data_IF_536599998484
#
_entry.id   IF_536599998484
#
_cell.length_a   1.000
_cell.length_b   1.000
_cell.length_c   1.000
_cell.angle_alpha   90.00
_cell.angle_beta   90.00
_cell.angle_gamma   90.00
#
_symmetry.space_group_name_H-M   'P 1'
#
loop_
_entity.id
_entity.type
_entity.pdbx_description
1 polymer ?
#
# COMPACT_ATOMS: atom_id res chain seq x y z
N UNK A 1 29.40 15.51 -28.12
CA UNK A 1 29.19 13.68 -28.19
C UNK A 1 27.40 14.10 -28.61
N UNK A 2 26.95 14.19 -29.84
CA UNK A 2 25.78 13.88 -30.25
C UNK A 2 24.81 13.08 -29.97
N UNK A 3 23.46 13.42 -29.13
CA UNK A 3 22.57 13.23 -29.41
C UNK A 3 22.03 12.49 -30.10
N UNK A 4 21.79 11.02 -30.06
CA UNK A 4 20.83 10.46 -31.52
C UNK A 4 19.56 10.74 -31.96
N UNK A 5 19.31 10.88 -32.98
CA UNK A 5 17.71 11.12 -33.39
C UNK A 5 16.58 10.49 -32.85
N UNK A 6 17.01 9.62 -31.72
CA UNK A 6 15.89 8.61 -31.36
C UNK A 6 15.54 9.42 -29.89
N UNK A 7 15.72 10.63 -29.68
CA UNK A 7 15.55 10.65 -27.90
C UNK A 7 14.79 12.42 -28.60
N UNK A 8 15.16 12.47 -29.66
CA UNK A 8 14.02 14.08 -31.01
C UNK A 8 12.81 13.61 -30.80
N UNK A 9 12.39 12.31 -30.70
CA UNK A 9 10.92 11.94 -31.80
C UNK A 9 10.28 11.79 -30.11
N UNK A 10 10.91 11.27 -29.06
CA UNK A 10 10.07 11.25 -27.94
C UNK A 10 9.36 12.32 -27.42
N UNK A 11 10.17 13.29 -27.39
CA UNK A 11 9.56 14.47 -26.69
C UNK A 11 8.57 15.11 -27.57
N UNK A 12 8.18 14.97 -28.92
CA UNK A 12 7.45 15.44 -29.99
C UNK A 12 5.79 14.94 -29.86
N UNK A 13 5.93 13.24 -29.37
CA UNK A 13 5.30 13.06 -29.08
C UNK A 13 4.15 13.30 -27.70
N UNK A 14 4.86 13.70 -26.77
CA UNK A 14 4.40 14.25 -25.66
C UNK A 14 3.73 15.52 -25.48
N UNK A 15 4.42 16.70 -26.80
CA UNK A 15 3.76 18.09 -27.20
C UNK A 15 2.25 17.56 -27.86
N UNK A 16 2.28 16.85 -28.49
CA UNK A 16 0.74 16.47 -29.25
C UNK A 16 -0.36 16.05 -28.11
N UNK A 17 -0.23 15.42 -27.22
CA UNK A 17 -0.84 15.14 -26.04
C UNK A 17 -1.34 16.29 -25.55
N UNK A 18 -0.81 17.07 -25.44
CA UNK A 18 -1.28 18.85 -24.39
C UNK A 18 -2.04 19.68 -25.68
N UNK A 19 -2.09 19.31 -26.38
CA UNK A 19 -2.58 20.93 -27.59
C UNK A 19 -4.10 20.58 -27.62
N UNK A 20 -4.75 19.62 -27.18
CA UNK A 20 -6.55 19.31 -27.12
C UNK A 20 -6.84 19.31 -26.03
N UNK A 21 -6.15 20.33 -24.95
CA UNK A 21 -6.91 20.45 -23.93
C UNK A 21 -7.63 21.47 -23.58
N UNK A 22 -7.18 22.42 -24.21
CA UNK A 22 -7.74 24.08 -23.84
C UNK A 22 -8.83 24.22 -24.87
N UNK A 23 -10.14 24.36 -24.49
CA UNK A 23 -11.47 25.34 -24.57
C UNK A 23 -12.14 25.82 -23.28
N UNK A 24 -12.52 27.37 -22.91
CA UNK A 24 -13.41 27.09 -21.76
C UNK A 24 -14.90 26.75 -21.57
N UNK A 25 -15.05 27.14 -20.34
CA UNK A 25 -16.22 27.77 -19.56
C UNK A 25 -18.05 27.26 -20.22
N UNK A 26 -18.35 27.09 -19.06
CA UNK A 26 -19.49 27.48 -18.66
C UNK A 26 -20.44 26.30 -18.11
N UNK A 27 -20.79 26.49 -16.17
CA UNK A 27 -21.76 27.53 -15.84
C UNK A 27 -22.95 27.01 -16.19
N UNK A 28 -23.81 26.59 -15.80
CA UNK A 28 -25.68 26.62 -15.65
C UNK A 28 -26.29 26.63 -16.67
N UNK A 29 -27.08 25.44 -16.01
CA UNK A 29 -28.79 24.68 -16.92
C UNK A 29 -29.27 25.49 -18.20
N UNK A 30 -29.81 24.46 -19.08
CA UNK A 30 -31.09 24.63 -19.79
C UNK A 30 -31.15 23.36 -20.51
N UNK A 31 -32.20 22.83 -21.02
CA UNK A 31 -32.88 21.75 -20.86
C UNK A 31 -33.34 21.66 -22.82
N UNK A 32 -33.28 20.73 -23.35
CA UNK A 32 -33.62 20.08 -24.76
C UNK A 32 -32.87 20.26 -25.83
N UNK A 33 -32.90 18.62 -26.23
CA UNK A 33 -32.29 18.64 -27.62
C UNK A 33 -31.54 16.85 -27.71
N UNK A 34 -32.18 16.38 -28.36
CA UNK A 34 -32.11 14.91 -28.66
C UNK A 34 -30.91 15.11 -30.17
N UNK A 35 -29.69 14.91 -29.86
CA UNK A 35 -28.43 14.82 -30.66
C UNK A 35 -27.13 13.71 -30.64
N UNK A 36 -27.14 12.65 -31.32
CA UNK A 36 -26.41 11.63 -30.75
C UNK A 36 -24.82 12.04 -30.32
N UNK A 37 -24.73 11.94 -29.45
CA UNK A 37 -22.99 12.53 -28.86
C UNK A 37 -22.17 11.18 -28.30
N UNK A 38 -21.38 11.33 -29.05
CA UNK A 38 -20.42 9.97 -29.05
C UNK A 38 -19.75 10.06 -27.63
N UNK A 39 -20.33 9.77 -26.40
CA UNK A 39 -19.70 9.35 -25.47
C UNK A 39 -18.40 8.60 -25.53
N UNK A 40 -17.20 9.82 -25.27
CA UNK A 40 -15.91 9.64 -25.29
C UNK A 40 -16.00 9.17 -23.51
N UNK A 41 -14.82 7.79 -23.91
CA UNK A 41 -14.74 6.78 -22.92
C UNK A 41 -14.49 7.53 -21.65
N UNK A 42 -15.28 7.41 -20.83
CA UNK A 42 -14.81 8.32 -19.16
C UNK A 42 -13.72 6.98 -18.75
N UNK A 43 -12.68 7.39 -18.84
CA UNK A 43 -11.13 6.92 -18.02
C UNK A 43 -12.05 6.45 -16.78
N UNK A 44 -12.02 4.95 -16.62
CA UNK A 44 -12.06 4.37 -15.61
C UNK A 44 -11.35 4.26 -14.32
N UNK A 45 -11.37 5.43 -13.70
CA UNK A 45 -10.19 5.03 -12.33
C UNK A 45 -9.87 3.66 -12.50
N UNK A 46 -8.85 2.89 -12.32
CA UNK A 46 -8.85 1.67 -11.64
C UNK A 46 -9.03 1.14 -10.41
N UNK A 47 -9.54 0.34 -9.86
CA UNK A 47 -10.13 0.32 -8.32
C UNK A 47 -8.54 0.47 -7.51
N UNK A 48 -8.56 1.07 -6.37
CA UNK A 48 -7.28 0.78 -5.70
C UNK A 48 -7.60 0.43 -4.03
N UNK A 49 -6.65 -0.53 -3.76
CA UNK A 49 -6.51 -0.54 -2.10
C UNK A 49 -4.93 -0.01 -1.94
N UNK A 50 -5.72 0.45 -0.53
CA UNK A 50 -4.64 0.96 0.94
C UNK A 50 -3.32 -0.22 1.24
N UNK A 51 -2.26 -0.35 1.33
CA UNK A 51 -0.87 -1.12 2.00
C UNK A 51 -0.59 -0.36 2.84
N UNK A 52 -0.98 -0.46 4.07
CA UNK A 52 0.19 0.22 5.20
C UNK A 52 0.74 -0.88 6.41
N UNK A 53 2.26 -0.83 6.39
CA UNK A 53 2.76 -1.17 7.07
C UNK A 53 3.69 -0.37 8.38
N UNK A 54 3.55 -0.79 9.43
CA UNK A 54 3.89 -0.10 10.31
C UNK A 54 4.82 -1.04 11.61
N UNK A 55 5.99 -0.26 11.83
CA UNK A 55 7.32 -1.15 12.98
C UNK A 55 7.31 -0.31 14.29
N UNK A 56 6.25 -0.33 15.10
CA UNK A 56 5.86 -0.30 16.44
C UNK A 56 5.71 1.87 16.37
N UNK A 57 6.27 2.36 17.27
CA UNK A 57 6.20 3.76 17.89
C UNK A 57 7.26 4.28 18.46
N UNK A 58 7.62 4.82 17.28
CA UNK A 58 9.04 6.07 17.52
C UNK A 58 8.47 7.38 18.77
N UNK A 59 9.27 7.76 19.39
CA UNK A 59 9.35 9.46 19.40
C UNK A 59 8.37 9.90 18.81
N UNK A 60 8.65 10.11 17.82
CA UNK A 60 7.85 11.67 17.29
C UNK A 60 6.43 10.29 16.91
N UNK A 61 6.23 9.60 16.84
CA UNK A 61 4.65 8.42 16.35
C UNK A 61 5.00 6.74 15.58
N UNK A 62 4.17 6.71 14.58
CA UNK A 62 4.48 5.33 14.23
C UNK A 62 5.09 5.63 13.15
N UNK A 63 6.25 4.37 13.09
CA UNK A 63 7.38 4.20 12.51
C UNK A 63 6.39 3.53 11.27
N UNK A 64 6.34 4.41 9.68
CA UNK A 64 5.75 4.04 8.85
C UNK A 64 6.48 3.54 7.76
N UNK A 65 6.72 2.32 7.76
CA UNK A 65 7.59 1.79 6.14
C UNK A 65 6.88 1.95 5.14
N UNK A 66 5.60 1.33 4.93
CA UNK A 66 4.66 1.55 3.55
C UNK A 66 3.34 2.36 4.12
N UNK A 67 2.80 2.88 3.06
CA UNK A 67 1.52 3.84 3.55
C UNK A 67 1.24 4.30 1.51
N UNK A 68 0.73 3.32 1.00
CA UNK A 68 0.56 3.57 -0.53
C UNK A 68 -0.82 2.63 -1.03
N UNK A 69 -0.88 3.39 -1.76
CA UNK A 69 -2.69 3.23 -2.85
C UNK A 69 -1.88 1.49 -4.16
N UNK A 70 -2.41 0.53 -3.87
CA UNK A 70 -2.29 -0.26 -5.61
C UNK A 70 -3.11 -0.71 -6.27
N UNK A 71 -3.37 0.07 -7.45
CA UNK A 71 -4.09 -0.72 -8.64
C UNK A 71 -4.52 -2.29 -8.45
N UNK A 72 -5.85 -3.13 -8.06
CA UNK A 72 -6.32 -4.28 -8.54
C UNK A 72 -7.02 -4.48 -9.57
N UNK A 73 -7.23 -6.09 -9.64
CA UNK A 73 -7.71 -6.82 -10.49
C UNK A 73 -9.03 -7.23 -9.22
N UNK A 74 -10.18 -7.37 -9.86
CA UNK A 74 -11.44 -8.21 -9.41
C UNK A 74 -11.04 -9.97 -9.39
N UNK A 75 -10.86 -10.54 -8.44
CA UNK A 75 -10.87 -11.61 -7.58
C UNK A 75 -9.00 -12.14 -6.73
N UNK A 76 -8.26 -10.48 -6.70
CA UNK A 76 -7.20 -10.69 -6.28
C UNK A 76 -7.55 -10.62 -4.96
N UNK A 77 -6.54 -10.88 -4.19
CA UNK A 77 -6.21 -11.35 -2.92
C UNK A 77 -5.03 -10.88 -1.77
N UNK A 78 -5.07 -10.23 -0.77
CA UNK A 78 -4.38 -9.52 0.07
C UNK A 78 -2.96 -10.39 -0.33
N UNK A 79 -2.37 -11.18 -0.52
CA UNK A 79 -0.94 -12.11 -1.12
C UNK A 79 -0.30 -11.45 -2.40
N UNK A 80 -1.54 -11.36 -3.65
CA UNK A 80 -1.53 -10.41 -4.30
C UNK A 80 -1.32 -9.01 -4.39
N UNK A 81 -1.70 -8.42 -3.52
CA UNK A 81 -1.16 -6.98 -2.76
C UNK A 81 0.13 -7.03 -2.19
N UNK A 82 0.78 -7.88 -1.70
CA UNK A 82 2.30 -8.01 -1.16
C UNK A 82 2.96 -8.31 -2.70
N UNK A 83 2.11 -9.22 -3.56
CA UNK A 83 3.24 -9.32 -4.56
C UNK A 83 3.56 -8.44 -5.29
N UNK A 84 2.29 -7.27 -5.21
CA UNK A 84 2.33 -6.00 -6.31
C UNK A 84 3.18 -5.10 -5.50
N UNK A 85 3.01 -4.91 -3.81
CA UNK A 85 4.59 -4.11 -3.22
C UNK A 85 5.47 -4.68 -3.49
N UNK A 86 5.75 -5.74 -3.47
CA UNK A 86 7.00 -6.21 -3.88
C UNK A 86 7.39 -5.66 -5.21
N UNK A 87 6.52 -6.41 -6.58
CA UNK A 87 6.85 -6.06 -7.48
C UNK A 87 7.31 -4.28 -7.78
N UNK A 88 6.46 -3.72 -7.05
CA UNK A 88 6.94 -2.04 -6.96
C UNK A 88 8.35 -1.43 -6.40
N UNK A 89 8.76 -2.66 -6.19
CA UNK A 89 10.18 -2.15 -5.01
C UNK A 89 9.88 -1.62 -3.52
N UNK A 90 8.30 -1.67 -3.32
CA UNK A 90 8.48 -0.72 -1.90
C UNK A 90 8.76 -1.51 -0.84
N UNK A 91 8.72 -3.05 -1.08
CA UNK A 91 8.76 -4.16 0.22
C UNK A 91 10.01 -5.32 -0.76
N UNK A 92 10.99 -5.60 0.11
CA UNK A 92 11.99 -7.04 -0.74
C UNK A 92 11.47 -7.93 -0.83
N UNK A 93 10.89 -8.60 0.38
CA UNK A 93 10.42 -10.09 0.29
C UNK A 93 9.22 -9.95 1.60
N UNK A 94 8.16 -11.25 1.42
CA UNK A 94 7.37 -10.92 2.86
C UNK A 94 7.22 -12.72 2.18
N UNK A 95 6.52 -12.86 4.06
CA UNK A 95 6.08 -14.24 4.38
C UNK A 95 4.60 -14.59 5.02
N UNK A 96 3.60 -14.93 4.52
CA UNK A 96 2.70 -15.44 5.14
C UNK A 96 3.08 -16.45 5.95
N UNK A 97 2.35 -17.00 7.07
CA UNK A 97 2.57 -18.32 8.00
C UNK A 97 0.81 -18.53 8.64
N UNK A 98 1.03 -20.13 8.81
CA UNK A 98 -0.29 -20.39 9.80
C UNK A 98 0.12 -21.66 11.04
N UNK A 99 0.74 -21.08 12.19
CA UNK A 99 1.43 -21.55 12.93
C UNK A 99 0.66 -21.93 13.48
N UNK A 100 -0.20 -21.79 13.57
CA UNK A 100 -1.39 -21.90 14.65
C UNK A 100 -2.67 -23.03 14.48
N UNK A 101 -3.19 -22.93 12.86
CA UNK A 101 -4.25 -23.55 12.26
C UNK A 101 -4.88 -22.42 11.99
N UNK A 102 -5.05 -21.22 12.29
CA UNK A 102 -6.50 -20.24 12.16
C UNK A 102 -6.35 -19.16 11.14
N UNK A 103 -5.43 -19.55 10.19
CA UNK A 103 -5.39 -18.88 8.74
C UNK A 103 -3.79 -18.49 8.80
N UNK A 104 -3.67 -18.48 7.06
CA UNK A 104 -1.89 -17.26 6.71
C UNK A 104 -2.19 -15.83 7.10
N UNK A 105 -1.52 -15.48 8.12
CA UNK A 105 -1.30 -14.34 8.41
C UNK A 105 0.38 -13.80 7.66
N UNK A 106 0.33 -12.60 7.90
CA UNK A 106 1.95 -11.92 8.05
C UNK A 106 2.53 -12.42 9.14
N UNK A 107 3.49 -12.95 8.85
CA UNK A 107 4.83 -13.36 9.45
C UNK A 107 6.29 -12.15 9.62
N UNK A 108 6.33 -12.31 8.57
CA UNK A 108 7.28 -10.89 7.89
C UNK A 108 7.51 -10.82 6.82
N UNK A 109 8.14 -9.47 6.96
CA UNK A 109 8.39 -7.92 5.69
C UNK A 109 9.73 -7.54 5.70
N UNK A 110 10.81 -8.04 4.75
CA UNK A 110 11.84 -7.55 4.14
C UNK A 110 12.09 -6.31 3.19
N UNK A 111 12.28 -5.10 4.26
CA UNK A 111 12.32 -3.93 3.73
C UNK A 111 13.51 -3.84 2.12
N UNK A 112 13.23 -2.81 1.27
CA UNK A 112 14.52 -2.78 0.40
C UNK A 112 15.71 -2.63 0.80
N UNK A 113 16.02 -1.72 2.40
CA UNK A 113 16.98 -1.67 3.12
C UNK A 113 17.73 -2.78 3.67
N UNK A 114 17.01 -4.21 3.32
CA UNK A 114 17.66 -5.27 4.07
C UNK A 114 17.19 -5.82 5.28
N UNK A 115 16.01 -4.82 6.50
CA UNK A 115 15.33 -4.85 7.75
C UNK A 115 14.54 -5.78 7.61
N UNK A 116 14.72 -6.38 8.21
CA UNK A 116 13.47 -7.52 8.49
C UNK A 116 12.65 -7.24 9.63
N UNK A 117 11.47 -7.40 9.36
CA UNK A 117 9.96 -7.15 10.48
C UNK A 117 9.56 -7.94 10.42
N UNK A 118 9.49 -9.25 11.72
CA UNK A 118 9.30 -9.97 11.59
C UNK A 118 8.76 -10.76 13.09
N UNK A 119 7.69 -11.56 13.55
CA UNK A 119 7.76 -12.04 14.74
C UNK A 119 8.71 -12.86 15.15
N UNK A 120 9.65 -12.59 16.61
CA UNK A 120 10.74 -12.94 16.64
C UNK A 120 10.33 -14.14 17.79
N UNK A 121 10.72 -15.41 17.53
CA UNK A 121 11.10 -16.45 18.09
C UNK A 121 11.30 -16.18 19.81
N UNK A 122 10.36 -16.23 20.55
CA UNK A 122 10.40 -15.94 22.37
C UNK A 122 10.19 -14.69 22.51
N UNK A 123 9.53 -14.02 21.97
CA UNK A 123 9.60 -12.35 22.94
C UNK A 123 7.72 -12.19 22.32
N UNK A 124 6.94 -11.08 23.22
CA UNK A 124 6.26 -10.80 23.29
C UNK A 124 5.70 -10.03 22.19
N UNK A 125 6.36 -10.79 20.83
CA UNK A 125 5.45 -9.23 19.80
C UNK A 125 5.16 -9.94 18.92
N UNK A 126 4.24 -9.33 17.60
CA UNK A 126 3.14 -9.83 17.29
C UNK A 126 2.25 -8.58 16.12
N UNK A 127 1.68 -9.31 14.94
CA UNK A 127 1.31 -8.24 14.14
C UNK A 127 -0.11 -8.03 14.31
N UNK A 128 -0.21 -6.49 14.57
CA UNK A 128 -1.82 -6.13 14.68
C UNK A 128 -2.17 -5.70 13.41
N UNK A 129 -3.28 -6.59 13.02
CA UNK A 129 -4.16 -6.52 11.78
C UNK A 129 -5.58 -5.82 12.05
N UNK A 130 -5.28 -4.52 10.89
CA UNK A 130 -6.54 -3.78 11.08
C UNK A 130 -7.04 -3.99 9.20
N UNK A 131 -8.62 -4.36 8.90
CA UNK A 131 -8.80 -3.60 7.86
C UNK A 131 -10.36 -2.71 8.12
N UNK A 132 -9.93 -1.63 6.94
CA UNK A 132 -10.73 -0.02 7.12
C UNK A 132 -10.66 0.59 8.54
N UNK A 133 -9.85 -0.31 9.13
CA UNK A 133 -9.74 1.21 10.39
C UNK A 133 -9.57 0.19 11.42
N UNK A 134 -11.02 -1.17 11.38
CA UNK A 134 -11.35 -1.62 12.41
C UNK A 134 -10.13 -3.32 12.45
N UNK A 135 -10.01 -3.49 13.97
CA UNK A 135 -9.41 -4.70 14.01
C UNK A 135 -9.51 -6.05 12.94
N UNK A 136 -8.42 -6.39 13.04
CA UNK A 136 -9.04 -7.42 11.36
C UNK A 136 -9.72 -9.05 12.90
N UNK A 137 -10.80 -9.63 12.47
CA UNK A 137 -11.51 -10.85 12.85
C UNK A 137 -11.79 -11.35 11.71
N UNK A 138 -11.76 -12.80 12.18
CA UNK A 138 -12.12 -14.22 11.28
C UNK A 138 -10.81 -13.87 10.59
N UNK A 139 -11.62 -14.46 8.70
CA UNK A 139 -10.51 -14.12 8.02
C UNK A 139 -10.01 -12.88 7.31
N UNK A 140 -10.36 -11.80 7.93
CA UNK A 140 -9.91 -10.51 7.61
C UNK A 140 -8.61 -10.44 7.65
N UNK A 141 -7.79 -9.68 6.46
CA UNK A 141 -5.97 -9.79 7.21
C UNK A 141 -5.30 -10.76 6.43
N UNK A 142 -6.07 -11.84 6.04
CA UNK A 142 -5.17 -13.24 5.75
C UNK A 142 -4.95 -13.54 4.04
N UNK A 143 -3.88 -14.41 4.02
CA UNK A 143 -3.36 -13.96 2.81
C UNK A 143 -4.37 -14.41 1.79
N UNK A 144 -5.45 -14.91 1.92
CA UNK A 144 -6.72 -15.31 1.04
C UNK A 144 -7.84 -14.25 1.19
N UNK A 145 -7.68 -13.45 2.07
CA UNK A 145 -8.74 -12.17 2.17
C UNK A 145 -8.82 -11.46 0.80
N UNK A 146 -10.20 -11.47 -0.04
CA UNK A 146 -10.16 -10.80 -1.07
C UNK A 146 -10.54 -9.12 -0.95
N UNK A 147 -9.84 -8.60 -2.03
CA UNK A 147 -9.36 -7.09 -2.33
C UNK A 147 -11.09 -6.48 -2.76
N UNK A 148 -11.51 -5.09 -1.97
CA UNK A 148 -12.51 -4.74 -2.09
C UNK A 148 -11.75 -3.28 -2.57
N UNK A 149 -12.54 -2.66 -3.98
CA UNK A 149 -11.91 -0.81 -3.61
C UNK A 149 -12.43 -0.42 -2.95
N UNK A 150 -11.57 0.51 -2.35
CA UNK A 150 -11.37 1.63 -1.33
C UNK A 150 -11.13 0.67 -0.10
N UNK A 151 -10.32 -0.52 0.00
CA UNK A 151 -9.71 -1.42 1.10
C UNK A 151 -8.76 -0.56 1.51
N UNK A 152 -8.40 -0.54 2.78
CA UNK A 152 -7.51 -0.38 3.43
C UNK A 152 -7.03 -1.07 4.76
N UNK A 153 -5.82 -1.93 4.39
CA UNK A 153 -4.92 -3.03 5.26
C UNK A 153 -3.95 -2.40 6.06
N UNK A 154 -4.21 -2.67 7.27
CA UNK A 154 -2.94 -1.96 7.91
C UNK A 154 -2.28 -3.17 8.79
N UNK A 155 -1.03 -3.45 9.01
CA UNK A 155 -0.14 -4.40 9.47
C UNK A 155 1.08 -3.71 10.44
N UNK A 156 0.52 -3.33 11.64
CA UNK A 156 1.38 -2.69 13.01
C UNK A 156 2.07 -4.04 13.53
N UNK A 157 3.39 -4.29 13.43
CA UNK A 157 4.23 -4.86 14.20
C UNK A 157 4.25 -4.27 15.30
N UNK A 158 4.15 -5.04 16.54
CA UNK A 158 4.27 -4.22 18.22
C UNK A 158 5.03 -5.06 18.49
N UNK A 159 6.54 -4.70 20.18
CA UNK A 159 7.03 -5.49 20.34
C UNK A 159 6.31 -5.37 22.12
N UNK A 160 6.12 -6.54 22.49
CA UNK A 160 5.34 -5.94 23.75
C UNK A 160 6.57 -5.98 24.63
N UNK A 161 7.99 -5.65 24.78
CA UNK A 161 8.56 -5.48 25.60
C UNK A 161 9.07 -4.11 25.99
N UNK A 162 7.94 -4.03 27.40
CA UNK A 162 7.75 -2.86 27.64
C UNK A 162 8.82 -2.13 28.02
N UNK A 163 8.91 -0.67 27.62
CA UNK A 163 9.58 0.19 27.92
C UNK A 163 10.59 0.01 28.91
N UNK A 164 11.84 -0.28 28.65
CA UNK A 164 12.64 -0.72 30.15
C UNK A 164 13.50 0.81 29.92
N UNK A 165 12.68 1.35 30.90
CA UNK A 165 13.40 2.69 31.20
C UNK A 165 14.99 2.27 32.11
N UNK A 166 15.52 3.79 32.21
CA UNK A 166 16.99 2.71 31.97
C UNK A 166 17.29 2.07 33.46
N UNK A 167 17.70 1.12 33.16
CA UNK A 167 18.12 0.46 34.10
C UNK A 167 19.13 1.31 35.31
N UNK A 168 18.67 0.87 36.43
CA UNK A 168 18.83 1.63 37.96
C UNK A 168 20.61 1.49 37.76
N UNK A 169 21.57 2.47 37.73
CA UNK A 169 22.67 2.35 37.76
C UNK A 169 23.02 1.57 39.46
N UNK A 170 23.19 0.45 39.40
CA UNK A 170 23.76 0.04 40.65
C UNK A 170 24.50 0.78 40.95
N UNK A 171 25.06 1.72 42.13
CA UNK A 171 26.52 2.28 42.17
C UNK A 171 26.60 1.31 43.34
N UNK A 172 27.88 0.62 42.84
CA UNK A 172 28.69 0.24 43.93
C UNK A 172 29.43 1.33 44.49
N UNK A 173 29.26 1.95 45.95
CA UNK A 173 30.32 2.63 46.04
C UNK A 173 30.14 2.05 47.62
#
# INVERSE_FOLDING_TARGET
MPATLAQKAIALLMALVLCMGLTPHAAWAEEAGETGGSSAPQAVEQPTVTLTIVNGFGYSGPNVLVSKAYSFTEGQTLADLFAAAKAAGDIKDYEFSNPYGYGEYLASVMMPDDTVVSDPTGAASYWANFKNGSYASGAACQAGDKLAAGDAFQFAFTDLVVNRGPLPTSGLS
#
